data_IF_012283189719
#
_entry.id   IF_012283189719
#
_cell.length_a   1.000
_cell.length_b   1.000
_cell.length_c   1.000
_cell.angle_alpha   90.00
_cell.angle_beta   90.00
_cell.angle_gamma   90.00
#
_symmetry.space_group_name_H-M   'P 1'
#
loop_
_entity.id
_entity.type
_entity.pdbx_description
1 polymer ?
#
# COMPACT_ATOMS: atom_id res chain seq x y z
N UNK A 1 -11.16 6.48 -27.43
CA UNK A 1 -11.05 6.41 -26.30
C UNK A 1 -9.90 6.40 -25.16
N UNK A 2 -8.94 7.01 -25.09
CA UNK A 2 -7.62 6.60 -24.12
C UNK A 2 -7.74 5.76 -23.22
N UNK A 3 -6.61 4.49 -23.20
CA UNK A 3 -7.18 3.55 -22.11
C UNK A 3 -6.59 3.98 -20.70
N UNK A 4 -6.14 5.28 -20.54
CA UNK A 4 -5.80 6.18 -19.57
C UNK A 4 -6.87 6.48 -18.95
N UNK A 5 -7.64 7.13 -19.44
CA UNK A 5 -9.30 7.43 -19.47
C UNK A 5 -10.10 6.44 -18.75
N UNK A 6 -10.42 5.32 -19.52
CA UNK A 6 -10.86 4.40 -19.43
C UNK A 6 -10.30 4.05 -17.80
N UNK A 7 -9.32 3.37 -17.59
CA UNK A 7 -8.28 2.98 -16.01
C UNK A 7 -8.87 3.81 -14.81
N UNK A 8 -8.84 5.64 -15.21
CA UNK A 8 -9.23 6.76 -14.53
C UNK A 8 -10.39 6.61 -13.89
N UNK A 9 -11.68 6.53 -15.00
CA UNK A 9 -13.20 6.09 -14.40
C UNK A 9 -12.86 5.17 -14.28
N UNK A 10 -12.65 3.79 -14.06
CA UNK A 10 -12.70 2.78 -12.98
C UNK A 10 -12.32 3.11 -11.77
N UNK A 11 -11.07 3.48 -12.01
CA UNK A 11 -10.80 3.76 -10.60
C UNK A 11 -11.72 4.81 -10.02
N UNK A 12 -12.11 5.25 -10.77
CA UNK A 12 -13.24 6.50 -9.77
C UNK A 12 -14.64 6.06 -9.33
N UNK A 13 -15.15 4.84 -9.93
CA UNK A 13 -16.15 4.12 -9.80
C UNK A 13 -16.02 2.98 -8.50
N UNK A 14 -14.56 2.69 -8.55
CA UNK A 14 -14.06 1.81 -7.30
C UNK A 14 -14.00 2.56 -6.08
N UNK A 15 -13.68 4.02 -5.96
CA UNK A 15 -13.81 4.69 -4.85
C UNK A 15 -14.97 4.68 -4.60
N UNK A 16 -15.83 5.28 -4.99
CA UNK A 16 -17.29 5.83 -4.81
C UNK A 16 -18.19 4.94 -4.61
N UNK A 17 -18.01 3.40 -4.87
CA UNK A 17 -19.04 2.50 -4.32
C UNK A 17 -18.38 2.27 -2.90
N UNK A 18 -19.21 2.11 -2.13
CA UNK A 18 -19.05 2.03 -0.71
C UNK A 18 -18.78 0.77 0.04
N UNK A 19 -18.08 0.75 0.51
CA UNK A 19 -17.51 -0.75 1.28
C UNK A 19 -18.72 -1.83 2.26
N UNK A 20 -19.43 -2.31 1.43
CA UNK A 20 -20.04 -3.17 1.68
C UNK A 20 -20.02 -5.00 1.12
N UNK A 21 -20.12 -5.66 2.28
CA UNK A 21 -19.61 -7.08 1.79
C UNK A 21 -20.19 -7.32 0.07
N UNK A 22 -21.76 -7.08 0.54
CA UNK A 22 -21.96 -7.54 -1.09
C UNK A 22 -21.53 -7.23 -2.23
N UNK A 23 -20.97 -5.71 -2.30
CA UNK A 23 -20.08 -4.92 -3.00
C UNK A 23 -18.67 -5.53 -3.05
N UNK A 24 -18.09 -6.31 -2.31
CA UNK A 24 -16.49 -7.58 -2.30
C UNK A 24 -16.31 -8.10 -3.55
N UNK A 25 -17.06 -8.67 -4.01
CA UNK A 25 -17.30 -9.58 -5.50
C UNK A 25 -17.00 -8.44 -6.99
N UNK A 26 -17.96 -7.88 -6.81
CA UNK A 26 -17.48 -6.52 -7.82
C UNK A 26 -16.37 -5.82 -8.12
N UNK A 27 -15.83 -5.26 -6.76
CA UNK A 27 -14.49 -4.39 -6.71
C UNK A 27 -13.77 -5.56 -7.01
N UNK A 28 -13.68 -6.64 -6.97
CA UNK A 28 -12.62 -7.90 -7.20
C UNK A 28 -12.59 -7.65 -9.16
N UNK A 29 -13.48 -7.91 -9.34
CA UNK A 29 -14.19 -7.87 -10.95
C UNK A 29 -13.41 -6.72 -11.22
N UNK A 30 -13.81 -5.42 -10.66
CA UNK A 30 -13.26 -4.30 -11.74
C UNK A 30 -11.39 -4.07 -11.19
N UNK A 31 -11.40 -4.32 -10.16
CA UNK A 31 -9.67 -4.83 -10.28
C UNK A 31 -8.85 -5.34 -11.09
N UNK A 32 -9.66 -6.90 -11.64
CA UNK A 32 -9.39 -7.49 -12.09
C UNK A 32 -8.97 -7.40 -13.46
N UNK A 33 -10.14 -6.66 -13.98
CA UNK A 33 -9.87 -5.73 -15.81
C UNK A 33 -8.81 -4.45 -15.08
N UNK A 34 -8.90 -3.70 -14.14
CA UNK A 34 -8.07 -2.89 -13.98
C UNK A 34 -6.27 -3.46 -13.91
N UNK A 35 -6.16 -4.18 -13.92
CA UNK A 35 -4.99 -5.25 -13.92
C UNK A 35 -4.69 -5.47 -15.35
N UNK A 36 -6.01 -6.56 -16.12
CA UNK A 36 -5.64 -6.32 -17.18
C UNK A 36 -5.33 -5.20 -18.06
N UNK A 37 -5.97 -4.18 -17.87
CA UNK A 37 -5.50 -2.40 -18.79
C UNK A 37 -4.05 -2.68 -18.27
N UNK A 38 -3.54 -2.95 -17.05
CA UNK A 38 -2.30 -1.87 -16.79
C UNK A 38 -1.29 -3.10 -17.62
N UNK A 39 -1.39 -4.31 -18.01
CA UNK A 39 -1.05 -5.17 -18.60
C UNK A 39 -0.56 -4.36 -19.99
N UNK A 40 -1.35 -3.83 -20.53
CA UNK A 40 -1.56 -3.07 -21.66
C UNK A 40 -0.68 -1.92 -21.85
N UNK A 41 -0.36 -1.35 -20.46
CA UNK A 41 0.85 -0.24 -20.77
C UNK A 41 1.63 -0.58 -21.27
N UNK A 42 2.45 0.62 -21.90
CA UNK A 42 4.05 0.45 -22.58
C UNK A 42 5.25 0.44 -22.22
N UNK A 43 4.77 1.64 -21.33
CA UNK A 43 5.61 1.98 -19.77
C UNK A 43 6.43 0.75 -18.77
N UNK A 44 5.79 -0.36 -18.46
CA UNK A 44 5.91 -1.11 -17.59
C UNK A 44 6.23 -2.60 -18.24
N UNK A 45 7.26 -3.16 -18.30
CA UNK A 45 8.56 -2.38 -17.57
C UNK A 45 9.61 -1.54 -17.95
N UNK A 46 9.96 -0.66 -16.24
CA UNK A 46 10.43 0.86 -17.32
C UNK A 46 11.63 0.37 -18.37
N UNK A 47 11.06 1.21 -19.32
CA UNK A 47 11.86 1.41 -20.65
C UNK A 47 12.53 2.52 -20.80
N UNK A 48 13.82 2.05 -21.09
CA UNK A 48 15.00 3.57 -20.75
C UNK A 48 14.31 4.91 -22.12
N UNK A 49 13.12 4.23 -22.88
CA UNK A 49 12.73 5.32 -23.64
C UNK A 49 11.23 6.03 -23.48
N UNK A 50 11.75 7.19 -22.80
CA UNK A 50 10.35 7.87 -22.44
C UNK A 50 9.32 6.80 -21.91
N UNK A 51 9.38 7.22 -20.31
CA UNK A 51 8.23 6.45 -19.32
C UNK A 51 7.19 7.25 -19.27
N UNK A 52 5.92 7.19 -19.78
CA UNK A 52 4.84 8.06 -19.50
C UNK A 52 4.42 7.83 -18.07
N UNK A 53 4.72 9.37 -17.30
CA UNK A 53 4.36 9.02 -16.01
C UNK A 53 3.25 8.93 -15.49
N UNK A 54 2.23 9.21 -16.21
CA UNK A 54 0.80 8.79 -16.37
C UNK A 54 0.20 7.34 -16.11
N UNK A 55 1.06 6.44 -16.80
CA UNK A 55 1.11 5.08 -16.81
C UNK A 55 1.69 4.41 -15.17
N UNK A 56 2.87 5.29 -14.61
CA UNK A 56 3.21 5.17 -13.76
C UNK A 56 2.36 5.12 -12.62
N UNK A 57 1.90 6.15 -12.44
CA UNK A 57 0.65 6.69 -11.55
C UNK A 57 -0.71 5.93 -11.67
N UNK A 58 -0.97 5.48 -12.20
CA UNK A 58 -2.20 4.23 -12.99
C UNK A 58 -1.73 3.26 -11.96
N UNK A 59 -0.58 2.88 -12.46
CA UNK A 59 -0.61 1.45 -12.05
C UNK A 59 -0.24 1.31 -10.55
N UNK A 60 0.29 2.80 -10.08
CA UNK A 60 0.68 2.77 -8.62
C UNK A 60 -0.83 2.16 -7.64
N UNK A 61 -1.61 3.10 -8.12
CA UNK A 61 -2.54 3.64 -7.78
C UNK A 61 -3.97 1.91 -8.00
N UNK A 62 -3.62 1.50 -8.90
CA UNK A 62 -4.31 0.12 -8.97
C UNK A 62 -3.85 -1.05 -7.85
N UNK A 63 -2.71 -1.23 -8.15
CA UNK A 63 -1.51 -2.17 -6.86
C UNK A 63 -2.01 -1.26 -5.30
N UNK A 64 -2.38 -0.30 -5.11
CA UNK A 64 -2.40 0.62 -3.71
C UNK A 64 -4.65 -0.01 -3.49
N UNK A 65 -5.35 0.36 -4.65
CA UNK A 65 -6.49 -0.03 -4.36
C UNK A 65 -6.36 -1.83 -4.16
N UNK A 66 -5.71 -2.44 -4.66
CA UNK A 66 -5.27 -3.99 -4.56
C UNK A 66 -5.17 -4.34 -2.62
N UNK A 67 -4.26 -3.54 -2.34
CA UNK A 67 -3.64 -3.73 -0.71
C UNK A 67 -5.17 -3.59 0.26
N UNK A 68 -5.84 -2.42 -0.49
CA UNK A 68 -6.94 -1.66 0.03
C UNK A 68 -7.70 -3.22 0.04
N UNK A 69 -8.22 -3.86 -0.67
CA UNK A 69 -8.66 -5.05 -1.08
C UNK A 69 -8.71 -5.94 -0.60
N UNK A 70 -7.60 -6.59 -0.48
CA UNK A 70 -7.14 -7.72 0.32
C UNK A 70 -7.22 -7.54 2.07
N UNK A 71 -6.52 -6.37 2.59
CA UNK A 71 -6.89 -5.91 3.89
C UNK A 71 -8.52 -6.27 4.37
N UNK A 72 -9.61 -5.76 3.52
CA UNK A 72 -11.09 -5.99 3.53
C UNK A 72 -11.55 -7.27 3.55
N UNK A 73 -10.44 -8.56 2.37
CA UNK A 73 -10.98 -9.38 2.18
C UNK A 73 -10.26 -10.34 3.45
N UNK A 74 -9.70 -10.17 4.41
CA UNK A 74 -8.52 -11.04 5.01
C UNK A 74 -7.83 -11.65 4.49
N UNK A 75 -6.92 -11.42 3.79
CA UNK A 75 -6.16 -12.48 2.26
C UNK A 75 -4.98 -12.00 2.60
N UNK A 76 -4.08 -12.28 3.60
CA UNK A 76 -2.77 -12.04 4.37
C UNK A 76 -1.69 -11.75 3.02
N UNK A 77 -1.96 -13.35 1.99
CA UNK A 77 -0.81 -13.77 1.12
C UNK A 77 -1.14 -12.76 0.02
N UNK A 78 -2.59 -12.31 -0.18
CA UNK A 78 -2.74 -11.35 -1.51
C UNK A 78 -2.31 -10.17 -1.29
N UNK A 79 -2.62 -9.66 0.24
CA UNK A 79 -2.24 -8.20 0.81
C UNK A 79 -0.46 -7.76 0.45
N UNK A 80 0.50 -9.26 1.22
CA UNK A 80 1.57 -8.83 0.78
C UNK A 80 2.06 -9.12 -0.69
N UNK A 81 1.58 -9.73 -1.53
CA UNK A 81 1.74 -9.98 -2.87
C UNK A 81 1.79 -8.01 -3.67
N UNK A 82 0.71 -7.57 -3.07
CA UNK A 82 0.26 -6.47 -3.50
C UNK A 82 1.28 -5.53 -2.90
N UNK A 83 1.79 -5.85 -1.82
CA UNK A 83 2.65 -4.64 -1.22
C UNK A 83 4.33 -4.64 -1.71
N UNK A 84 4.29 -6.06 -2.12
CA UNK A 84 5.71 -6.22 -2.99
C UNK A 84 5.51 -5.30 -4.64
N UNK A 85 4.53 -5.62 -5.14
CA UNK A 85 4.19 -5.13 -5.93
C UNK A 85 3.92 -3.52 -6.13
N UNK A 86 3.71 -2.47 -5.02
CA UNK A 86 3.89 -1.18 -5.12
C UNK A 86 5.02 -0.89 -4.67
N UNK A 87 5.75 -1.39 -4.12
CA UNK A 87 7.20 -1.56 -3.36
C UNK A 87 7.96 -0.33 -4.20
N UNK A 88 8.32 -0.77 -5.59
CA UNK A 88 9.13 0.01 -6.44
C UNK A 88 8.52 1.47 -6.54
N UNK A 89 7.32 1.38 -6.90
CA UNK A 89 7.28 2.36 -7.16
C UNK A 89 7.03 3.63 -5.90
N UNK A 90 7.41 3.37 -4.81
CA UNK A 90 7.69 4.00 -3.75
C UNK A 90 8.84 4.32 -3.56
N UNK A 91 9.96 3.16 -3.57
CA UNK A 91 11.40 3.09 -3.36
C UNK A 91 12.01 3.47 -4.99
N UNK A 92 11.95 2.90 -5.74
CA UNK A 92 12.89 3.06 -7.08
C UNK A 92 12.19 4.08 -8.09
N UNK A 93 10.89 3.96 -8.67
CA UNK A 93 10.72 5.05 -9.68
C UNK A 93 10.73 6.49 -9.48
N UNK A 94 10.60 6.76 -8.04
CA UNK A 94 10.41 7.94 -7.25
C UNK A 94 11.73 9.15 -7.90
N UNK A 95 12.77 8.45 -7.82
CA UNK A 95 13.95 8.65 -7.77
C UNK A 95 14.45 9.37 -9.14
N UNK A 96 13.75 8.91 -10.23
CA UNK A 96 13.69 9.22 -12.12
C UNK A 96 12.41 9.38 -12.71
N UNK A 97 11.08 9.05 -12.52
CA UNK A 97 10.05 8.45 -13.02
C UNK A 97 8.87 9.28 -12.71
N UNK A 98 8.54 9.11 -11.27
CA UNK A 98 7.66 9.70 -10.41
C UNK A 98 7.41 10.84 -9.62
N UNK A 99 7.70 12.28 -9.44
CA UNK A 99 8.14 13.23 -8.88
C UNK A 99 7.78 13.25 -7.51
N UNK A 100 6.38 12.92 -7.10
CA UNK A 100 5.39 13.01 -6.45
C UNK A 100 5.04 11.54 -6.05
N UNK A 101 5.47 11.83 -4.20
CA UNK A 101 5.30 10.38 -3.57
C UNK A 101 3.79 10.10 -3.11
N UNK A 102 2.80 9.16 -2.99
CA UNK A 102 1.47 8.98 -3.17
C UNK A 102 1.10 9.67 -1.12
N UNK A 103 0.22 10.31 -1.04
CA UNK A 103 -0.46 10.97 -0.27
C UNK A 103 -0.16 10.03 0.91
N UNK A 104 -0.67 8.69 0.46
CA UNK A 104 -1.27 7.93 1.16
C UNK A 104 0.06 6.87 1.13
N UNK A 105 1.31 6.33 0.77
CA UNK A 105 2.04 6.05 1.11
C UNK A 105 3.05 5.32 2.28
N UNK A 106 3.00 6.41 3.28
CA UNK A 106 3.20 6.54 4.54
C UNK A 106 2.06 5.21 5.47
N UNK A 107 0.69 5.58 5.38
CA UNK A 107 -0.16 4.62 5.54
C UNK A 107 -0.03 3.30 5.05
N UNK A 108 0.09 2.70 3.78
CA UNK A 108 0.92 1.69 3.77
C UNK A 108 1.41 0.75 4.10
N UNK A 109 2.92 1.98 4.15
CA UNK A 109 4.20 1.54 4.53
C UNK A 109 3.93 0.61 6.25
N UNK A 110 3.10 2.09 6.63
CA UNK A 110 2.81 1.51 7.88
C UNK A 110 1.88 0.67 7.88
N UNK A 111 0.93 0.33 7.38
CA UNK A 111 0.35 -1.06 7.45
C UNK A 111 1.01 -2.76 7.26
N UNK A 112 1.94 -2.20 6.23
CA UNK A 112 2.67 -3.48 6.50
C UNK A 112 3.21 -4.35 7.44
N UNK A 113 4.25 -2.72 7.94
CA UNK A 113 4.97 -3.37 9.14
C UNK A 113 4.52 -3.93 10.19
N UNK A 114 2.80 -3.53 10.41
CA UNK A 114 2.60 -3.98 11.14
C UNK A 114 2.29 -5.33 10.95
N UNK A 115 1.45 -6.00 9.37
CA UNK A 115 1.24 -6.97 8.81
C UNK A 115 2.84 -8.03 9.51
N UNK A 116 3.96 -7.32 8.87
CA UNK A 116 5.22 -7.75 9.58
C UNK A 116 5.53 -8.44 11.24
N UNK A 117 5.32 -7.68 11.77
CA UNK A 117 4.89 -7.86 13.35
C UNK A 117 4.14 -9.11 13.68
N UNK A 118 2.64 -8.74 13.20
CA UNK A 118 1.17 -10.22 13.31
C UNK A 118 2.04 -11.61 13.03
N UNK A 119 2.72 -11.36 11.91
CA UNK A 119 3.59 -12.74 11.47
C UNK A 119 4.44 -12.93 11.81
N UNK A 120 5.36 -12.03 13.09
CA UNK A 120 6.17 -12.56 14.11
C UNK A 120 8.22 -12.40 13.11
N UNK A 121 7.75 -11.45 11.70
CA UNK A 121 9.17 -11.05 10.72
C UNK A 121 10.01 -9.90 11.45
N UNK A 122 10.12 -10.03 12.54
CA UNK A 122 11.29 -8.94 13.11
C UNK A 122 12.03 -8.35 12.04
N UNK A 123 12.57 -9.45 11.52
CA UNK A 123 14.20 -8.86 10.53
C UNK A 123 13.28 -8.40 9.68
N UNK A 124 12.39 -8.98 8.86
CA UNK A 124 12.08 -8.05 7.64
C UNK A 124 11.59 -6.44 7.94
N UNK A 125 10.78 -6.73 9.10
CA UNK A 125 10.52 -5.26 10.20
C UNK A 125 11.68 -4.18 10.09
N UNK A 126 12.89 -4.89 10.52
CA UNK A 126 14.02 -3.78 10.84
C UNK A 126 14.43 -3.63 9.41
N UNK A 127 14.44 -4.62 8.14
CA UNK A 127 15.19 -4.16 7.26
C UNK A 127 13.83 -3.24 5.94
N UNK A 128 12.54 -3.20 6.06
CA UNK A 128 11.78 -2.07 5.77
C UNK A 128 11.85 -0.79 5.88
N UNK A 129 11.84 -0.73 7.66
CA UNK A 129 12.25 0.47 8.07
C UNK A 129 13.63 1.16 7.98
N UNK A 130 14.13 -0.12 7.57
CA UNK A 130 16.05 0.96 7.02
C UNK A 130 15.51 1.93 5.98
N UNK A 131 14.60 0.99 5.00
CA UNK A 131 14.42 1.74 3.52
C UNK A 131 14.05 3.52 3.83
N UNK A 132 13.38 3.50 5.05
CA UNK A 132 12.43 4.95 5.18
C UNK A 132 13.28 5.96 5.77
N UNK A 133 13.24 6.98 5.04
CA UNK A 133 13.96 8.40 5.87
C UNK A 133 13.93 9.05 7.16
N UNK A 134 14.75 9.67 7.88
CA UNK A 134 14.32 9.99 8.95
C UNK A 134 12.79 10.51 9.35
N UNK A 135 12.69 11.25 8.31
CA UNK A 135 11.54 12.47 8.10
C UNK A 135 10.24 11.13 8.33
N UNK A 136 10.09 10.68 7.82
CA UNK A 136 9.28 9.46 7.41
C UNK A 136 9.10 8.37 8.20
N UNK A 137 9.73 8.60 9.44
CA UNK A 137 9.55 7.44 10.13
C UNK A 137 9.61 8.36 11.47
N UNK A 138 9.07 9.73 11.50
CA UNK A 138 8.25 10.74 12.61
C UNK A 138 6.69 10.51 12.05
N UNK A 139 6.22 10.16 10.90
CA UNK A 139 4.86 10.23 10.48
C UNK A 139 4.74 9.09 11.72
N UNK A 140 3.10 9.35 12.46
CA UNK A 140 1.92 9.03 13.19
C UNK A 140 1.86 6.92 12.84
N UNK A 141 1.56 6.94 11.23
CA UNK A 141 1.46 5.71 11.29
C UNK A 141 3.16 4.62 11.41
N UNK A 142 4.03 5.07 10.90
CA UNK A 142 5.30 4.30 10.97
C UNK A 142 5.47 4.36 12.66
N UNK A 143 5.42 5.43 13.17
CA UNK A 143 5.42 5.61 14.80
C UNK A 143 4.76 4.66 15.74
N UNK A 144 3.56 4.36 15.35
CA UNK A 144 2.93 3.37 16.22
C UNK A 144 3.76 2.21 16.04
N UNK A 145 3.91 1.56 14.68
CA UNK A 145 4.21 0.14 14.63
C UNK A 145 5.59 0.34 14.81
N UNK A 146 6.66 0.81 15.47
CA UNK A 146 7.85 0.92 15.87
C UNK A 146 7.75 1.16 17.58
N UNK A 147 6.73 1.59 18.03
CA UNK A 147 6.23 1.72 19.59
C UNK A 147 5.56 0.24 20.21
N UNK A 148 5.30 -0.33 18.72
CA UNK A 148 4.64 -1.96 18.85
C UNK A 148 5.54 -2.93 19.05
N UNK A 149 6.25 -2.54 18.08
CA UNK A 149 7.82 -3.33 18.31
C UNK A 149 8.28 -3.43 18.95
N UNK A 150 8.61 -2.29 19.86
CA UNK A 150 9.15 -2.23 21.06
C UNK A 150 8.75 -2.42 22.29
N UNK A 151 7.46 -2.73 22.22
CA UNK A 151 6.65 -3.21 23.31
C UNK A 151 6.92 -4.32 23.19
N UNK A 152 6.75 -5.04 22.08
CA UNK A 152 7.02 -6.67 21.89
C UNK A 152 8.48 -7.46 22.16
N UNK A 153 9.38 -6.57 22.27
CA UNK A 153 10.66 -6.76 22.25
C UNK A 153 11.08 -6.75 24.10
N UNK A 154 10.20 -5.33 24.57
CA UNK A 154 10.82 -5.03 25.91
C UNK A 154 9.47 -6.30 26.78
N UNK A 155 8.41 -7.01 26.03
CA UNK A 155 7.92 -7.76 27.01
C UNK A 155 6.37 -7.24 27.25
N UNK A 156 6.46 -5.67 27.27
CA UNK A 156 5.30 -5.10 27.87
C UNK A 156 3.97 -4.90 27.34
N UNK A 157 3.43 -6.02 28.01
CA UNK A 157 2.11 -6.08 26.97
C UNK A 157 0.96 -4.80 27.99
N UNK A 158 1.47 -4.52 28.85
CA UNK A 158 0.58 -3.53 29.09
C UNK A 158 0.56 -2.06 28.65
N UNK A 159 1.58 -1.81 28.25
CA UNK A 159 1.76 -0.84 27.24
C UNK A 159 1.23 -0.68 26.18
N UNK A 160 1.37 -1.69 25.15
CA UNK A 160 0.70 -2.46 24.41
C UNK A 160 -0.74 -2.10 24.01
N UNK A 161 -1.35 -3.17 25.23
CA UNK A 161 -2.92 -2.62 25.63
C UNK A 161 -3.10 -1.33 25.53
N UNK A 162 -2.64 -0.16 26.24
CA UNK A 162 -2.75 1.20 26.04
C UNK A 162 -2.50 2.17 24.58
N UNK A 163 -1.40 1.23 23.53
CA UNK A 163 -1.44 1.76 22.50
C UNK A 163 -2.96 1.74 22.04
N UNK A 164 -3.34 0.45 22.06
CA UNK A 164 -4.65 -0.14 21.36
C UNK A 164 -5.53 1.16 21.38
N UNK A 165 -5.79 1.31 23.07
CA UNK A 165 -7.29 1.92 23.04
C UNK A 165 -6.78 2.99 22.86
N UNK A 166 -5.51 4.18 22.41
CA UNK A 166 -5.56 5.59 22.69
C UNK A 166 -5.22 5.78 21.05
N UNK A 167 -5.31 4.29 19.90
CA UNK A 167 -5.21 4.54 18.12
C UNK A 167 -6.52 3.96 17.79
N UNK A 168 -7.64 3.75 18.17
CA UNK A 168 -8.88 2.87 18.05
C UNK A 168 -9.94 4.26 17.74
N UNK A 169 -8.93 5.45 18.05
CA UNK A 169 -9.65 7.07 17.75
C UNK A 169 -9.27 7.63 15.95
N UNK A 170 -8.21 6.81 15.62
CA UNK A 170 -7.15 7.63 14.55
C UNK A 170 -7.31 6.58 13.13
N UNK A 171 -7.54 5.41 13.28
CA UNK A 171 -7.99 4.98 12.15
C UNK A 171 -9.38 4.46 11.48
#
# INVERSE_FOLDING_TARGET
MNYLDLARNQIQNFRSSKVSQSNLQEKTKILKNLKILTLSFKSLPPSKENPIQAEFELAREVNELEMELSCLCKNERAFELSYLQVKPFYFDYIKGILPKQSDKYLYYVGLYLLFLLSNNRTTDFSTELELLDIRDKKNPYIKVSMDIEQCIVEGNYSNLARLKNSNDENY
#
